data_IF_015184727987
#
_entry.id   IF_015184727987
#
_cell.length_a   1.000
_cell.length_b   1.000
_cell.length_c   1.000
_cell.angle_alpha   90.00
_cell.angle_beta   90.00
_cell.angle_gamma   90.00
#
_symmetry.space_group_name_H-M   'P 1'
#
loop_
_entity.id
_entity.type
_entity.pdbx_description
1 polymer ?
#
# COMPACT_ATOMS: atom_id res chain seq x y z
N UNK A 1 30.23 -22.33 2.03
CA UNK A 1 29.13 -22.26 1.68
C UNK A 1 28.25 -23.69 1.26
N UNK A 2 27.01 -23.55 1.44
CA UNK A 2 26.21 -25.00 1.01
C UNK A 2 24.65 -24.37 0.96
N UNK A 3 24.65 -24.43 -0.58
CA UNK A 3 23.52 -23.23 -0.86
C UNK A 3 22.65 -24.64 -1.25
N UNK A 4 21.34 -24.61 -0.73
CA UNK A 4 20.52 -25.93 -1.89
C UNK A 4 18.96 -25.13 -1.94
N UNK A 5 18.09 -25.84 -3.15
CA UNK A 5 16.98 -25.01 -3.27
C UNK A 5 16.17 -26.24 -2.91
N UNK A 6 15.28 -26.01 -2.66
CA UNK A 6 13.75 -27.16 -2.26
C UNK A 6 12.48 -26.45 -2.52
N UNK A 7 12.04 -27.25 -2.77
CA UNK A 7 10.19 -27.05 -2.81
C UNK A 7 9.72 -27.38 -1.14
N UNK A 8 9.04 -26.47 -1.07
CA UNK A 8 8.12 -26.28 0.52
C UNK A 8 6.81 -27.12 0.24
N UNK A 9 6.40 -27.65 0.96
CA UNK A 9 5.44 -28.04 1.26
C UNK A 9 4.66 -27.38 2.26
N UNK A 10 4.58 -26.05 2.79
CA UNK A 10 3.61 -25.08 3.10
C UNK A 10 2.23 -24.11 2.61
N UNK A 11 1.88 -23.28 3.47
CA UNK A 11 0.75 -22.47 3.03
C UNK A 11 1.61 -21.23 2.57
N UNK A 12 3.07 -21.01 2.76
CA UNK A 12 3.18 -19.85 2.03
C UNK A 12 3.36 -19.80 0.62
N UNK A 13 3.33 -18.69 -0.01
CA UNK A 13 3.36 -18.55 -1.54
C UNK A 13 4.23 -17.64 -1.92
N UNK A 14 5.43 -17.05 -1.23
CA UNK A 14 6.55 -16.53 -1.37
C UNK A 14 7.89 -17.59 -1.93
N UNK A 15 8.59 -16.96 -2.51
CA UNK A 15 9.86 -17.58 -2.24
C UNK A 15 10.61 -17.08 -1.30
N UNK A 16 11.21 -17.90 -0.25
CA UNK A 16 12.12 -17.79 1.08
C UNK A 16 13.40 -18.14 0.82
N UNK A 17 14.39 -17.14 1.45
CA UNK A 17 15.77 -17.78 2.10
C UNK A 17 15.78 -18.17 2.97
N UNK A 18 16.09 -19.30 3.42
CA UNK A 18 16.92 -19.10 5.39
C UNK A 18 18.17 -19.50 5.70
N UNK A 19 18.85 -18.41 6.02
CA UNK A 19 20.36 -18.15 6.55
C UNK A 19 20.91 -18.91 7.86
N UNK A 20 22.04 -19.66 7.64
CA UNK A 20 22.40 -19.96 9.07
C UNK A 20 23.47 -19.43 9.38
N UNK A 21 23.70 -18.43 10.06
CA UNK A 21 24.93 -17.73 10.28
C UNK A 21 25.69 -17.55 11.45
N UNK A 22 26.67 -17.77 11.90
CA UNK A 22 27.52 -18.09 12.92
C UNK A 22 27.37 -16.76 13.88
N UNK A 23 27.05 -16.92 14.91
CA UNK A 23 26.19 -15.82 15.61
C UNK A 23 27.69 -14.84 16.26
N UNK A 24 29.10 -15.40 16.02
CA UNK A 24 30.07 -14.50 16.54
C UNK A 24 30.63 -13.64 15.36
N UNK A 25 30.35 -14.12 14.07
CA UNK A 25 30.86 -12.99 13.07
C UNK A 25 29.95 -12.50 11.96
N UNK A 26 28.87 -13.14 12.18
CA UNK A 26 28.00 -13.07 10.80
C UNK A 26 28.12 -13.55 9.90
N UNK A 27 28.94 -14.69 9.47
CA UNK A 27 29.31 -15.02 8.21
C UNK A 27 28.25 -16.10 7.96
N UNK A 28 27.64 -15.87 6.83
CA UNK A 28 26.58 -16.78 6.09
C UNK A 28 27.37 -18.30 6.13
N UNK A 29 26.83 -19.65 6.90
CA UNK A 29 27.40 -20.98 6.71
C UNK A 29 26.83 -21.65 5.48
N UNK A 30 25.46 -21.42 5.53
CA UNK A 30 24.56 -21.97 4.84
C UNK A 30 23.52 -21.34 4.27
N UNK A 31 23.21 -21.36 2.78
CA UNK A 31 21.80 -21.19 2.71
C UNK A 31 20.57 -22.13 2.42
N UNK A 32 19.31 -21.95 2.67
CA UNK A 32 18.55 -22.28 1.64
C UNK A 32 16.84 -21.81 1.16
N UNK A 33 17.30 -21.98 -0.32
CA UNK A 33 16.07 -21.38 -1.15
C UNK A 33 14.48 -22.24 -1.10
N UNK A 34 13.62 -21.85 -0.42
CA UNK A 34 12.31 -22.80 -0.21
C UNK A 34 11.38 -21.96 -1.41
N UNK A 35 11.19 -22.75 -2.54
CA UNK A 35 10.12 -22.54 -3.15
C UNK A 35 8.62 -22.81 -3.22
N UNK A 36 7.70 -22.56 -3.10
CA UNK A 36 6.10 -23.00 -2.81
C UNK A 36 5.86 -23.92 -3.99
N UNK A 37 5.14 -24.81 -3.13
CA UNK A 37 4.37 -25.70 -4.65
C UNK A 37 3.66 -25.01 -5.36
N UNK A 38 2.72 -23.95 -4.54
CA UNK A 38 1.45 -23.14 -4.84
C UNK A 38 1.89 -22.24 -5.78
N UNK A 39 3.12 -21.73 -5.85
CA UNK A 39 2.96 -20.74 -6.62
C UNK A 39 2.61 -20.37 -8.13
N UNK A 40 1.93 -20.93 -8.71
CA UNK A 40 0.95 -20.67 -9.74
C UNK A 40 -0.29 -20.11 -9.08
N UNK A 41 -0.85 -20.38 -7.89
CA UNK A 41 -1.78 -19.55 -7.47
C UNK A 41 -1.79 -18.47 -7.26
N UNK A 42 -0.19 -18.24 -6.44
CA UNK A 42 -0.06 -16.60 -5.96
C UNK A 42 0.14 -15.82 -7.26
N UNK A 43 0.98 -16.61 -8.46
CA UNK A 43 0.96 -15.79 -9.62
C UNK A 43 -0.46 -15.20 -10.04
N UNK A 44 -0.97 -16.06 -10.84
CA UNK A 44 -2.76 -16.15 -11.27
C UNK A 44 -3.09 -14.55 -10.00
N UNK A 45 -3.09 -14.94 -9.00
CA UNK A 45 -3.91 -14.09 -8.14
C UNK A 45 -3.12 -12.52 -7.85
N UNK A 46 -2.34 -12.48 -7.93
CA UNK A 46 -1.48 -11.25 -7.70
C UNK A 46 -1.68 -10.36 -9.50
N UNK A 47 -0.95 -11.35 -10.39
CA UNK A 47 -0.65 -10.84 -12.06
C UNK A 47 -2.13 -10.74 -12.49
N UNK A 48 -3.72 -11.66 -12.27
CA UNK A 48 -4.79 -11.19 -12.51
C UNK A 48 -5.14 -9.64 -12.57
N UNK A 49 -5.00 -8.89 -10.88
CA UNK A 49 -5.58 -7.54 -10.60
C UNK A 49 -4.28 -6.07 -11.49
N UNK A 50 -3.03 -6.46 -11.57
CA UNK A 50 -1.93 -5.98 -11.75
C UNK A 50 -1.70 -5.65 -13.17
N UNK A 51 -1.59 -7.05 -13.99
CA UNK A 51 -1.31 -6.93 -15.13
C UNK A 51 -2.36 -7.56 -16.60
N UNK A 52 -3.48 -8.11 -15.91
CA UNK A 52 -4.16 -8.51 -17.40
C UNK A 52 -5.01 -7.46 -18.40
N UNK A 53 -5.09 -6.57 -17.35
CA UNK A 53 -5.49 -5.01 -18.86
C UNK A 53 -4.08 -4.52 -19.67
N UNK A 54 -2.87 -4.95 -19.19
CA UNK A 54 -1.54 -4.69 -19.83
C UNK A 54 -1.14 -5.71 -20.94
N UNK A 55 -1.07 -7.15 -20.26
CA UNK A 55 -0.71 -8.50 -20.54
C UNK A 55 -1.95 -9.87 -20.87
N UNK A 56 -2.57 -9.92 -21.67
CA UNK A 56 -3.64 -10.77 -22.05
C UNK A 56 -3.20 -12.32 -21.63
N UNK A 57 -1.80 -12.91 -20.96
CA UNK A 57 -1.36 -14.25 -20.49
C UNK A 57 -1.72 -14.45 -18.99
N UNK A 58 -2.76 -13.28 -18.55
CA UNK A 58 -3.38 -13.13 -16.98
C UNK A 58 -4.32 -13.23 -17.59
N UNK A 59 -5.23 -13.41 -18.31
CA UNK A 59 -6.90 -12.98 -18.74
C UNK A 59 -7.12 -14.94 -18.40
N UNK A 60 -6.99 -15.68 -17.61
CA UNK A 60 -7.00 -16.87 -17.51
C UNK A 60 -6.56 -17.93 -15.96
N UNK A 61 -7.67 -18.68 -16.20
CA UNK A 61 -7.59 -19.37 -14.74
C UNK A 61 -5.72 -19.94 -15.00
N UNK A 62 -5.73 -21.09 -15.91
CA UNK A 62 -4.77 -21.73 -16.19
C UNK A 62 -3.20 -20.79 -16.55
N UNK A 63 -2.62 -20.81 -16.04
CA UNK A 63 -1.50 -19.69 -15.92
C UNK A 63 -0.35 -20.56 -16.62
N UNK A 64 0.24 -19.86 -18.06
CA UNK A 64 1.22 -21.28 -18.93
C UNK A 64 2.46 -20.84 -18.04
N UNK A 65 3.45 -22.08 -18.04
CA UNK A 65 4.62 -22.43 -17.48
C UNK A 65 5.68 -21.28 -17.93
N UNK A 66 5.20 -20.58 -18.81
CA UNK A 66 6.72 -19.30 -19.26
C UNK A 66 6.28 -18.64 -18.16
N UNK A 67 4.68 -17.78 -18.10
CA UNK A 67 4.76 -16.57 -17.55
C UNK A 67 4.75 -17.34 -15.62
N UNK A 68 5.07 -18.24 -15.18
CA UNK A 68 4.98 -19.09 -14.00
C UNK A 68 6.75 -18.89 -13.89
N UNK A 69 7.70 -19.13 -14.86
CA UNK A 69 8.85 -19.20 -14.84
C UNK A 69 9.28 -17.81 -15.07
N UNK A 70 8.99 -16.98 -15.65
CA UNK A 70 9.08 -15.12 -15.32
C UNK A 70 8.77 -14.99 -14.18
N UNK A 71 8.11 -15.25 -13.16
CA UNK A 71 7.36 -14.99 -11.97
C UNK A 71 8.46 -15.34 -10.82
N UNK A 72 8.35 -16.67 -11.08
CA UNK A 72 9.73 -17.69 -10.51
C UNK A 72 10.81 -17.09 -10.26
N UNK A 73 11.45 -16.58 -11.23
CA UNK A 73 12.80 -15.90 -11.77
C UNK A 73 12.75 -14.64 -11.01
N UNK A 74 11.73 -14.10 -10.81
CA UNK A 74 11.38 -12.52 -10.30
C UNK A 74 11.96 -12.86 -9.09
N UNK A 75 11.19 -13.57 -8.27
CA UNK A 75 11.20 -14.27 -6.93
C UNK A 75 12.47 -14.71 -6.20
N UNK A 76 12.98 -15.46 -7.04
CA UNK A 76 14.70 -16.33 -7.36
C UNK A 76 15.55 -14.85 -6.90
N UNK A 77 15.53 -13.90 -7.36
CA UNK A 77 16.08 -13.26 -7.72
C UNK A 77 16.53 -12.35 -5.86
N UNK A 78 14.90 -11.87 -5.78
CA UNK A 78 14.98 -11.68 -4.08
C UNK A 78 15.75 -12.48 -2.98
N UNK A 79 15.64 -13.61 -3.52
CA UNK A 79 15.76 -15.10 -2.57
C UNK A 79 17.12 -15.34 -2.51
N UNK A 80 18.03 -14.76 -3.73
CA UNK A 80 19.17 -14.92 -3.73
C UNK A 80 19.77 -13.86 -3.05
N UNK A 81 19.25 -12.35 -2.92
CA UNK A 81 19.81 -11.28 -2.44
C UNK A 81 19.95 -11.64 -1.02
N UNK A 82 18.28 -12.38 -0.85
CA UNK A 82 18.68 -12.60 1.13
C UNK A 82 19.76 -13.58 1.61
N UNK A 83 19.72 -14.41 0.30
CA UNK A 83 21.25 -15.98 0.51
C UNK A 83 22.05 -15.14 0.73
N UNK A 84 22.36 -14.03 0.26
CA UNK A 84 23.97 -13.27 0.12
C UNK A 84 24.15 -12.12 1.53
N UNK A 85 22.94 -12.28 1.91
CA UNK A 85 22.89 -11.39 3.44
C UNK A 85 22.38 -9.84 3.50
N UNK A 86 21.69 -9.59 2.21
CA UNK A 86 20.95 -8.72 1.56
C UNK A 86 19.41 -8.66 2.67
N UNK A 87 19.09 -7.00 3.04
CA UNK A 87 17.95 -7.03 3.37
C UNK A 87 16.86 -6.34 2.84
N UNK A 88 15.53 -6.50 3.01
CA UNK A 88 14.64 -6.04 2.34
C UNK A 88 14.52 -4.53 2.54
N UNK A 89 14.66 -3.89 1.26
CA UNK A 89 14.76 -2.75 0.93
C UNK A 89 12.95 -2.33 -0.14
N UNK A 90 12.36 -1.59 1.19
CA UNK A 90 11.02 -1.29 0.74
C UNK A 90 11.19 0.31 -0.25
N UNK A 91 12.27 0.89 -0.37
CA UNK A 91 12.22 2.15 -1.58
C UNK A 91 12.88 2.07 -2.55
N UNK A 92 13.08 0.96 -2.91
CA UNK A 92 13.31 0.36 -4.21
C UNK A 92 12.23 0.83 -5.63
N UNK A 93 11.01 0.53 -4.82
CA UNK A 93 9.86 0.80 -5.97
C UNK A 93 9.50 2.08 -6.52
N UNK A 94 10.17 3.23 -5.49
CA UNK A 94 9.71 4.85 -5.21
C UNK A 94 10.92 5.51 -6.11
N UNK A 95 11.31 4.70 -6.48
CA UNK A 95 13.30 5.37 -7.33
C UNK A 95 12.78 5.81 -7.79
N UNK A 96 11.48 5.36 -8.87
CA UNK A 96 11.59 5.72 -10.48
C UNK A 96 10.23 6.63 -10.42
N UNK A 97 10.42 7.35 -11.53
CA UNK A 97 9.30 7.72 -12.34
C UNK A 97 8.03 7.12 -13.03
N UNK A 98 6.77 7.43 -13.05
CA UNK A 98 6.32 6.74 -14.01
C UNK A 98 6.19 6.63 -15.65
N UNK A 99 7.30 8.22 -16.27
CA UNK A 99 7.51 8.21 -16.80
C UNK A 99 8.85 7.14 -17.51
N UNK A 100 9.42 7.14 -16.56
CA UNK A 100 10.73 6.23 -16.34
C UNK A 100 9.99 4.90 -16.53
N UNK A 101 9.08 4.24 -16.03
CA UNK A 101 8.39 2.87 -16.16
C UNK A 101 8.04 2.83 -17.34
N UNK A 102 7.60 3.32 -18.10
CA UNK A 102 6.83 3.16 -19.25
C UNK A 102 8.13 3.59 -20.37
N UNK A 103 9.11 3.79 -20.10
CA UNK A 103 10.37 4.11 -21.37
C UNK A 103 10.88 2.26 -21.55
N UNK A 104 11.19 2.22 -23.08
CA UNK A 104 11.55 0.95 -22.98
C UNK A 104 13.13 0.57 -23.04
N UNK A 105 13.59 2.07 -23.16
CA UNK A 105 14.86 2.52 -23.09
C UNK A 105 15.84 2.46 -21.50
N UNK A 106 15.04 3.21 -20.66
CA UNK A 106 14.96 3.00 -19.25
C UNK A 106 14.70 1.72 -18.82
N UNK A 107 13.47 1.03 -18.50
CA UNK A 107 13.11 -0.20 -17.96
C UNK A 107 13.87 -1.26 -18.78
N UNK A 108 14.47 -1.44 -19.94
CA UNK A 108 15.69 -2.49 -19.98
C UNK A 108 17.03 -2.35 -19.83
N UNK A 109 16.96 -0.72 -19.31
CA UNK A 109 18.67 -0.78 -19.41
C UNK A 109 18.64 -1.09 -17.20
N UNK A 110 17.77 -0.23 -16.59
CA UNK A 110 17.63 -0.25 -15.07
C UNK A 110 16.49 -1.50 -14.42
N UNK A 111 15.82 -1.92 -15.05
CA UNK A 111 14.35 -2.82 -14.56
C UNK A 111 13.25 -1.74 -14.07
N UNK A 112 12.67 -2.40 -13.23
CA UNK A 112 11.47 -1.77 -13.17
C UNK A 112 11.99 -1.15 -11.33
N UNK A 113 12.58 -1.31 -10.85
CA UNK A 113 13.11 -1.42 -9.55
C UNK A 113 14.73 -0.83 -8.93
N UNK A 114 14.93 0.00 -8.48
CA UNK A 114 15.92 0.27 -8.06
C UNK A 114 16.66 -0.95 -7.18
N UNK A 115 16.14 -1.82 -6.57
CA UNK A 115 16.51 -3.16 -5.69
C UNK A 115 15.57 -4.33 -5.71
N UNK A 116 16.01 -5.61 -5.76
CA UNK A 116 15.08 -6.94 -6.15
C UNK A 116 14.72 -7.28 -4.61
N UNK A 117 15.30 -6.73 -4.09
CA UNK A 117 15.14 -6.65 -2.44
C UNK A 117 13.61 -6.28 -2.04
N UNK A 118 12.90 -5.19 -2.98
CA UNK A 118 11.51 -4.94 -2.53
C UNK A 118 10.32 -5.57 -2.70
N UNK A 119 9.20 -5.44 -2.29
CA UNK A 119 8.04 -5.82 -2.58
C UNK A 119 7.23 -5.92 -3.89
N UNK A 120 7.57 -5.22 -4.74
CA UNK A 120 7.48 -4.87 -6.18
C UNK A 120 7.49 -6.52 -7.29
N UNK A 121 6.84 -6.46 -7.72
CA UNK A 121 7.23 -7.50 -8.96
C UNK A 121 6.67 -7.04 -9.88
N UNK A 122 5.37 -6.39 -10.15
CA UNK A 122 5.32 -5.76 -11.70
C UNK A 122 4.91 -4.38 -11.83
N UNK A 123 4.95 -4.32 -13.67
CA UNK A 123 5.41 -3.15 -13.78
C UNK A 123 3.50 -2.42 -14.08
N UNK A 124 3.28 -2.30 -12.96
CA UNK A 124 1.47 -2.07 -12.76
C UNK A 124 1.49 -0.38 -13.59
N UNK A 125 1.95 0.56 -13.86
CA UNK A 125 2.16 1.78 -14.48
C UNK A 125 2.43 1.91 -15.78
N UNK A 126 2.69 0.09 -16.40
CA UNK A 126 2.60 0.12 -17.99
C UNK A 126 1.39 0.40 -17.97
N UNK A 127 0.91 1.03 -19.48
CA UNK A 127 -0.34 0.89 -20.14
C UNK A 127 -0.13 -0.55 -21.33
N UNK A 128 -1.71 -0.61 -21.74
CA UNK A 128 -1.62 -0.81 -23.03
C UNK A 128 -0.84 -0.45 -24.21
N UNK A 129 -0.16 -1.98 -24.72
CA UNK A 129 0.65 -1.72 -25.85
C UNK A 129 1.91 -1.00 -25.39
N UNK A 130 2.47 -0.74 -24.05
CA UNK A 130 3.95 -0.60 -23.90
C UNK A 130 4.73 -1.91 -24.36
N UNK A 131 3.97 -2.89 -23.70
CA UNK A 131 4.85 -4.37 -23.93
C UNK A 131 5.28 -4.60 -25.47
N UNK A 132 4.44 -4.37 -26.35
CA UNK A 132 4.71 -4.68 -27.45
C UNK A 132 6.13 -3.32 -27.98
N UNK A 133 6.21 -2.22 -27.17
CA UNK A 133 7.35 -1.44 -27.31
C UNK A 133 8.35 -1.49 -26.59
N UNK A 134 8.24 -2.64 -25.75
CA UNK A 134 9.63 -3.61 -25.06
C UNK A 134 9.67 -2.69 -23.94
N UNK A 135 8.82 -2.30 -23.56
CA UNK A 135 8.58 -2.36 -21.74
C UNK A 135 8.40 -3.41 -21.04
N UNK A 136 9.80 -3.57 -19.65
CA UNK A 136 9.36 -4.44 -19.06
C UNK A 136 8.71 -4.39 -18.33
N UNK A 137 7.88 -5.49 -17.59
CA UNK A 137 6.32 -5.89 -17.28
C UNK A 137 6.57 -6.44 -16.31
N UNK A 138 7.66 -7.38 -15.40
CA UNK A 138 8.31 -7.98 -14.37
C UNK A 138 9.41 -7.71 -13.84
N UNK A 139 9.86 -7.53 -12.69
CA UNK A 139 11.69 -7.82 -12.37
C UNK A 139 12.11 -8.69 -12.94
N UNK A 140 13.21 -8.40 -13.76
CA UNK A 140 13.86 -9.65 -14.41
C UNK A 140 15.76 -9.28 -14.18
N UNK A 141 16.03 -8.16 -13.43
CA UNK A 141 17.37 -8.27 -13.40
C UNK A 141 17.82 -7.65 -11.53
N UNK A 142 18.76 -7.43 -11.06
CA UNK A 142 18.89 -6.71 -9.89
C UNK A 142 19.22 -5.06 -10.10
N UNK A 143 18.40 -4.35 -9.43
CA UNK A 143 18.77 -2.88 -9.81
C UNK A 143 20.11 -2.50 -9.31
N UNK A 144 19.85 -1.35 -9.54
CA UNK A 144 21.41 -0.24 -9.22
C UNK A 144 21.62 -0.54 -7.64
N UNK A 145 20.95 -0.44 -6.46
CA UNK A 145 21.02 -0.34 -5.49
C UNK A 145 21.65 -1.70 -4.76
N UNK A 146 21.32 -2.87 -5.50
CA UNK A 146 21.42 -4.33 -5.26
C UNK A 146 22.92 -4.21 -5.57
N UNK A 147 23.55 -3.90 -6.62
CA UNK A 147 24.62 -3.92 -7.40
C UNK A 147 25.56 -2.87 -6.50
N UNK A 148 25.03 -1.39 -6.51
CA UNK A 148 25.84 -0.91 -4.89
C UNK A 148 26.28 -1.73 -3.84
N UNK A 149 24.92 -2.36 -3.17
CA UNK A 149 24.94 -2.82 -1.71
C UNK A 149 26.07 -4.06 -1.91
N UNK A 150 26.02 -5.26 -2.91
CA UNK A 150 27.11 -6.10 -2.92
C UNK A 150 28.28 -5.70 -3.54
N UNK A 151 28.94 -4.47 -3.96
CA UNK A 151 30.09 -3.49 -3.57
C UNK A 151 30.61 -3.64 -2.55
N UNK A 152 29.32 -2.89 -2.09
CA UNK A 152 30.11 -2.17 -0.66
C UNK A 152 30.43 -3.46 0.16
N UNK A 153 29.30 -4.46 0.49
CA UNK A 153 29.45 -6.08 1.16
C UNK A 153 30.82 -6.32 1.01
N UNK A 154 31.27 -6.80 -0.08
CA UNK A 154 32.22 -7.33 -0.64
C UNK A 154 33.16 -7.61 -1.60
N UNK A 155 33.37 -6.15 -1.94
CA UNK A 155 34.57 -5.90 -2.74
C UNK A 155 35.79 -5.57 -1.87
N UNK A 156 36.80 -6.10 -2.19
CA UNK A 156 37.74 -6.35 -2.14
C UNK A 156 38.57 -4.41 -2.27
N UNK A 157 38.76 -4.08 -0.99
CA UNK A 157 38.83 -2.53 -0.29
C UNK A 157 40.51 -2.46 -0.51
N UNK A 158 41.32 -1.38 -0.58
CA UNK A 158 42.96 -0.97 -0.52
C UNK A 158 42.88 -0.63 0.83
N UNK A 159 44.12 -0.50 1.60
CA UNK A 159 44.92 -0.20 2.81
C UNK A 159 44.21 0.25 3.67
N UNK A 160 42.62 1.45 3.08
CA UNK A 160 42.15 1.94 4.10
C UNK A 160 40.35 1.80 3.69
N UNK A 161 39.93 0.49 4.39
CA UNK A 161 38.50 -0.02 4.18
C UNK A 161 37.52 1.08 4.51
N UNK A 162 37.81 1.92 5.25
CA UNK A 162 36.80 2.66 6.24
C UNK A 162 36.47 3.69 5.16
N UNK A 163 38.17 4.45 5.00
CA UNK A 163 37.24 5.86 4.13
C UNK A 163 37.37 5.49 2.81
N UNK A 164 37.46 4.19 2.46
CA UNK A 164 36.71 3.50 1.25
C UNK A 164 34.99 3.41 0.94
N UNK A 165 34.78 2.79 1.86
CA UNK A 165 33.46 2.42 2.22
C UNK A 165 32.63 3.96 2.67
N UNK A 166 33.04 4.86 3.00
CA UNK A 166 32.72 6.45 3.53
C UNK A 166 32.77 6.86 2.30
N UNK A 167 33.67 7.20 1.27
CA UNK A 167 33.73 7.01 -0.16
C UNK A 167 32.60 7.08 -0.91
N UNK A 168 32.25 5.66 -1.22
CA UNK A 168 31.09 5.14 -1.89
C UNK A 168 30.19 5.44 -1.64
N UNK A 169 29.42 5.53 0.08
CA UNK A 169 28.33 5.61 0.62
C UNK A 169 28.18 7.40 0.00
N UNK A 170 29.15 8.16 0.07
CA UNK A 170 28.99 9.68 -0.13
C UNK A 170 28.65 9.65 -1.86
N UNK A 171 29.34 8.97 -2.39
CA UNK A 171 29.03 9.35 -3.94
C UNK A 171 27.97 8.90 -4.43
N UNK A 172 26.64 8.42 -3.10
CA UNK A 172 25.11 8.24 -3.59
C UNK A 172 24.29 8.88 -2.75
N UNK A 173 24.55 10.14 -2.32
CA UNK A 173 24.06 10.70 -1.18
C UNK A 173 23.14 11.56 -1.59
N UNK A 174 21.90 11.77 -1.46
CA UNK A 174 20.74 12.23 -1.73
C UNK A 174 20.24 11.18 -3.28
N UNK A 175 20.47 10.41 -4.11
CA UNK A 175 20.21 9.91 -4.90
C UNK A 175 19.04 8.76 -4.62
N UNK A 176 18.02 8.87 -4.75
CA UNK A 176 16.57 8.20 -4.44
C UNK A 176 16.73 6.66 -5.36
N UNK A 177 17.81 6.40 -6.11
CA UNK A 177 18.07 4.97 -6.38
C UNK A 177 18.71 4.52 -5.58
N UNK A 178 19.46 4.69 -4.63
CA UNK A 178 20.45 4.27 -3.39
C UNK A 178 19.91 4.25 -2.52
N UNK A 179 19.26 5.05 -1.97
CA UNK A 179 18.13 4.51 -0.61
C UNK A 179 17.65 3.32 -0.50
N UNK A 180 18.30 3.09 0.84
CA UNK A 180 17.76 2.05 1.37
C UNK A 180 16.84 2.17 2.82
N UNK A 181 15.54 1.97 2.98
CA UNK A 181 14.08 1.51 3.27
C UNK A 181 14.24 0.43 4.27
N UNK A 182 14.15 0.54 5.08
CA UNK A 182 14.06 -0.07 6.04
C UNK A 182 12.64 -0.62 6.68
N UNK A 183 12.58 -1.96 6.75
CA UNK A 183 10.97 -2.58 7.61
C UNK A 183 11.23 -2.54 8.55
N UNK A 184 10.68 -1.36 9.00
CA UNK A 184 10.45 -0.21 10.81
C UNK A 184 9.41 0.21 11.05
N UNK A 185 9.22 0.18 12.30
CA UNK A 185 8.34 1.04 12.77
C UNK A 185 8.05 2.22 12.67
N UNK A 186 9.51 2.64 13.25
CA UNK A 186 9.58 4.05 12.77
C UNK A 186 9.69 4.28 10.85
N UNK A 187 9.89 3.68 10.58
CA UNK A 187 9.77 4.03 9.00
C UNK A 187 8.67 3.69 7.79
N UNK A 188 7.46 3.61 9.12
CA UNK A 188 6.42 3.56 8.81
C UNK A 188 5.67 4.78 8.81
N UNK A 189 5.93 5.62 8.81
CA UNK A 189 5.69 7.12 8.32
C UNK A 189 6.83 7.70 7.24
N UNK A 190 7.75 6.72 6.38
CA UNK A 190 8.35 7.56 5.55
C UNK A 190 7.07 6.65 4.13
N UNK A 191 6.70 7.68 3.28
CA UNK A 191 6.02 7.05 2.40
C UNK A 191 6.44 6.08 1.12
N UNK A 192 7.69 6.05 0.99
CA UNK A 192 8.81 5.43 0.16
C UNK A 192 8.92 4.09 0.45
N UNK A 193 8.78 3.68 1.96
CA UNK A 193 8.85 2.72 2.47
C UNK A 193 7.91 1.86 2.70
N UNK A 194 6.86 1.34 2.02
CA UNK A 194 5.38 0.66 1.62
C UNK A 194 5.79 -0.66 0.89
N UNK A 195 4.63 -1.39 0.81
CA UNK A 195 4.15 -2.48 0.18
C UNK A 195 4.18 -2.38 -0.78
N UNK A 196 3.69 -2.73 -2.19
CA UNK A 196 2.96 -2.93 -3.07
C UNK A 196 3.09 -1.47 -4.16
N UNK A 197 4.02 -0.28 -3.86
CA UNK A 197 3.90 0.70 -4.77
C UNK A 197 4.98 0.61 -5.21
N UNK A 198 4.48 1.58 -6.56
CA UNK A 198 5.72 1.67 -8.01
C UNK A 198 5.58 3.02 -7.72
N UNK A 199 6.96 3.12 -8.38
CA UNK A 199 7.08 4.81 -8.68
C UNK A 199 7.19 5.77 -7.60
N UNK A 200 7.58 7.09 -8.28
CA UNK A 200 7.90 8.24 -7.01
C UNK A 200 5.99 9.10 -7.20
N UNK A 201 5.08 8.93 -7.70
CA UNK A 201 4.33 10.10 -7.95
C UNK A 201 3.02 9.09 -7.41
N UNK A 202 2.42 9.08 -6.02
CA UNK A 202 1.60 8.47 -5.30
C UNK A 202 -0.13 8.46 -6.32
N UNK A 203 -0.08 9.47 -6.96
CA UNK A 203 -1.67 9.75 -7.22
C UNK A 203 -1.44 8.95 -9.03
N UNK A 204 -0.38 9.14 -9.67
CA UNK A 204 -0.73 8.17 -10.87
C UNK A 204 -0.46 6.67 -10.66
N UNK A 205 0.07 6.25 -9.65
CA UNK A 205 0.53 5.21 -9.03
C UNK A 205 -1.39 4.78 -8.57
N UNK A 206 -1.91 5.40 -7.80
CA UNK A 206 -3.12 5.27 -7.38
C UNK A 206 -4.13 4.83 -8.71
N UNK A 207 -4.00 6.10 -9.62
CA UNK A 207 -4.77 6.21 -10.45
C UNK A 207 -4.38 4.69 -11.73
N UNK A 208 -3.43 4.11 -11.96
CA UNK A 208 -3.50 3.09 -12.35
C UNK A 208 -3.46 1.58 -12.06
N UNK A 209 -3.58 1.89 -10.60
CA UNK A 209 -4.26 0.18 -9.56
C UNK A 209 -5.46 0.47 -9.64
N UNK A 210 -5.94 1.27 -9.91
CA UNK A 210 -7.65 1.45 -9.86
C UNK A 210 -8.18 1.08 -11.06
N UNK A 211 -7.49 1.48 -11.72
CA UNK A 211 -7.77 1.84 -13.93
C UNK A 211 -7.74 -0.40 -13.72
N UNK A 212 -6.61 -0.63 -13.37
CA UNK A 212 -6.68 -2.43 -13.63
C UNK A 212 -7.29 -2.89 -12.84
N UNK A 213 -8.19 -2.48 -11.75
CA UNK A 213 -8.99 -3.07 -10.99
C UNK A 213 -10.68 -3.19 -11.73
N UNK A 214 -10.27 -1.86 -11.51
CA UNK A 214 -11.74 -1.35 -12.84
C UNK A 214 -12.16 -2.50 -13.71
N UNK A 215 -10.71 -2.26 -14.85
CA UNK A 215 -10.52 -3.35 -15.72
C UNK A 215 -11.09 -4.82 -15.44
N UNK A 216 -10.31 -5.41 -14.48
CA UNK A 216 -10.48 -7.16 -14.48
C UNK A 216 -12.17 -7.49 -13.84
N UNK A 217 -12.32 -6.33 -12.95
CA UNK A 217 -14.25 -6.35 -12.47
C UNK A 217 -14.86 -6.29 -13.67
N UNK A 218 -14.62 -5.35 -14.88
CA UNK A 218 -15.38 -5.50 -15.78
C UNK A 218 -15.36 -7.00 -16.96
N UNK A 219 -14.34 -7.30 -17.14
CA UNK A 219 -14.02 -7.73 -18.14
C UNK A 219 -13.87 -9.33 -17.51
N UNK A 220 -13.69 -9.97 -16.14
CA UNK A 220 -12.97 -10.93 -15.67
C UNK A 220 -14.14 -12.31 -15.94
N UNK A 221 -15.70 -12.11 -15.33
CA UNK A 221 -16.65 -12.77 -15.80
C UNK A 221 -16.61 -13.77 -16.82
N UNK A 222 -16.04 -13.07 -18.03
CA UNK A 222 -16.01 -13.37 -19.60
C UNK A 222 -14.70 -14.70 -19.29
N UNK A 223 -13.55 -14.33 -18.68
CA UNK A 223 -12.92 -15.36 -18.38
C UNK A 223 -12.65 -16.58 -17.72
N UNK A 224 -13.27 -16.28 -16.98
CA UNK A 224 -13.44 -17.40 -15.16
C UNK A 224 -14.99 -18.06 -16.12
N UNK A 225 -15.19 -17.58 -17.00
CA UNK A 225 -16.61 -19.10 -17.37
C UNK A 225 -16.39 -20.59 -17.30
N UNK A 226 -15.36 -21.04 -17.72
CA UNK A 226 -14.97 -22.41 -17.85
C UNK A 226 -15.91 -23.37 -16.65
N UNK A 227 -16.45 -24.37 -16.41
CA UNK A 227 -17.07 -25.07 -15.78
C UNK A 227 -15.65 -25.97 -15.32
N UNK A 228 -14.51 -26.07 -15.63
CA UNK A 228 -13.37 -26.63 -15.09
C UNK A 228 -13.07 -25.97 -13.94
N UNK A 229 -13.12 -24.68 -14.36
CA UNK A 229 -12.23 -23.64 -12.71
C UNK A 229 -13.52 -24.26 -11.17
N UNK A 230 -12.27 -24.56 -10.63
CA UNK A 230 -12.61 -24.76 -9.02
C UNK A 230 -13.57 -23.85 -8.23
N UNK A 231 -14.86 -23.98 -7.80
CA UNK A 231 -15.82 -23.80 -7.58
C UNK A 231 -15.20 -22.66 -6.25
N UNK A 232 -14.04 -22.78 -5.30
CA UNK A 232 -13.12 -22.25 -4.36
C UNK A 232 -12.60 -21.16 -5.06
N UNK A 233 -12.01 -21.00 -5.94
CA UNK A 233 -11.62 -20.21 -6.81
C UNK A 233 -12.48 -19.05 -7.29
N UNK A 234 -13.54 -19.53 -7.75
CA UNK A 234 -14.58 -18.56 -8.16
C UNK A 234 -15.31 -17.81 -7.01
N UNK A 235 -15.58 -18.14 -5.81
CA UNK A 235 -15.95 -17.68 -4.76
C UNK A 235 -14.90 -16.60 -3.97
N UNK A 236 -13.74 -17.34 -4.03
CA UNK A 236 -12.37 -16.59 -3.52
C UNK A 236 -12.06 -15.11 -4.35
N UNK A 237 -12.51 -15.04 -6.13
CA UNK A 237 -11.71 -14.35 -6.38
C UNK A 237 -12.67 -12.78 -6.82
N UNK A 238 -13.70 -12.35 -6.24
CA UNK A 238 -13.95 -10.90 -6.13
C UNK A 238 -13.73 -10.65 -4.33
N UNK A 239 -13.41 -11.66 -3.27
CA UNK A 239 -12.49 -11.16 -1.93
C UNK A 239 -11.18 -10.45 -2.30
N UNK A 240 -10.54 -11.01 -3.65
CA UNK A 240 -9.38 -10.25 -3.39
C UNK A 240 -9.11 -8.86 -4.02
N UNK A 241 -10.36 -8.82 -5.08
CA UNK A 241 -10.47 -7.03 -4.81
C UNK A 241 -10.57 -5.82 -3.39
N UNK A 242 -11.02 -6.77 -2.58
CA UNK A 242 -10.49 -5.94 -1.44
C UNK A 242 -9.43 -5.66 -0.80
N UNK A 243 -8.44 -6.72 -1.33
CA UNK A 243 -7.02 -6.98 -0.96
C UNK A 243 -6.38 -6.25 -1.82
N UNK A 244 -6.78 -5.56 -3.05
CA UNK A 244 -6.10 -4.69 -3.87
C UNK A 244 -6.89 -3.52 -3.59
N UNK A 245 -7.83 -3.80 -3.74
CA UNK A 245 -8.20 -1.96 -3.26
C UNK A 245 -8.07 -1.43 -1.77
N UNK A 246 -8.02 -2.39 -0.69
CA UNK A 246 -7.03 -1.48 0.53
C UNK A 246 -6.08 -1.82 0.90
N UNK A 247 -5.33 -3.23 0.99
CA UNK A 247 -3.87 -2.83 1.26
C UNK A 247 -2.93 -2.24 0.28
N UNK A 248 -2.95 -3.20 -1.69
CA UNK A 248 -2.30 -2.33 -2.13
C UNK A 248 -2.29 -1.00 -3.01
N UNK A 249 -3.45 -0.35 -2.70
CA UNK A 249 -4.05 1.00 -2.78
C UNK A 249 -4.11 1.98 -2.11
N UNK A 250 -5.04 1.62 -1.32
CA UNK A 250 -5.34 2.31 0.01
C UNK A 250 -4.13 3.10 0.84
N UNK A 251 -3.53 1.79 1.21
CA UNK A 251 -2.52 1.65 2.61
C UNK A 251 -1.55 2.68 2.46
N UNK A 252 -1.08 2.03 0.94
CA UNK A 252 0.38 3.05 0.34
C UNK A 252 0.12 4.81 -0.04
N UNK A 253 -0.87 4.84 -0.39
CA UNK A 253 -1.31 6.19 -0.99
C UNK A 253 -1.83 7.22 0.56
N UNK A 254 -2.31 6.25 1.07
CA UNK A 254 -2.70 7.03 2.82
C UNK A 254 -1.23 7.26 3.40
N UNK A 255 -0.30 6.56 3.18
CA UNK A 255 0.92 6.88 4.14
C UNK A 255 1.93 7.76 3.69
N UNK A 256 1.21 9.18 2.49
CA UNK A 256 1.50 10.29 2.18
C UNK A 256 1.39 11.72 3.13
N UNK A 257 -0.47 11.24 3.82
CA UNK A 257 -0.83 11.96 4.83
C UNK A 257 0.22 11.61 5.91
N UNK A 258 0.76 12.98 6.17
CA UNK A 258 1.54 12.54 7.72
C UNK A 258 2.75 11.90 7.64
N UNK A 259 3.45 11.94 6.02
CA UNK A 259 4.36 11.12 5.95
C UNK A 259 5.61 12.08 5.87
N UNK A 260 6.50 11.64 6.30
CA UNK A 260 8.23 11.80 6.24
C UNK A 260 8.99 11.24 5.50
N UNK A 261 9.78 11.64 4.72
CA UNK A 261 10.82 10.69 4.08
C UNK A 261 12.20 11.37 5.35
N UNK A 262 12.36 10.24 5.45
CA UNK A 262 13.46 9.54 6.92
C UNK A 262 14.91 9.32 5.63
N UNK A 263 15.96 10.21 5.50
CA UNK A 263 16.91 10.28 5.10
C UNK A 263 18.11 9.39 6.02
N UNK A 264 18.97 8.43 5.84
CA UNK A 264 20.32 8.39 6.62
C UNK A 264 21.38 9.59 6.20
N UNK A 265 20.59 10.86 6.80
CA UNK A 265 21.48 12.07 6.46
C UNK A 265 22.72 11.87 7.66
N UNK A 266 24.11 12.47 7.54
CA UNK A 266 25.17 12.78 8.14
C UNK A 266 25.53 14.58 7.51
N UNK A 267 26.56 14.70 8.53
CA UNK A 267 26.95 16.44 8.62
C UNK A 267 27.15 17.16 7.01
N UNK A 268 27.54 16.19 6.38
CA UNK A 268 28.22 16.77 5.38
C UNK A 268 27.21 16.26 3.95
N UNK A 269 25.84 15.13 4.43
CA UNK A 269 24.81 15.51 3.33
C UNK A 269 24.09 16.72 2.95
N UNK A 270 23.59 16.26 1.40
CA UNK A 270 23.09 17.55 1.12
C UNK A 270 21.44 17.49 1.04
N UNK A 271 21.22 16.66 1.83
CA UNK A 271 19.63 16.54 1.76
C UNK A 271 19.48 16.23 3.78
N UNK A 272 18.39 16.76 4.17
CA UNK A 272 17.92 16.97 5.45
C UNK A 272 17.28 15.80 6.34
N UNK A 273 18.00 14.73 7.09
CA UNK A 273 17.16 13.56 8.01
C UNK A 273 16.35 13.63 7.88
N UNK A 274 15.46 14.42 7.89
CA UNK A 274 13.92 14.56 8.36
C UNK A 274 12.92 15.72 7.03
N UNK A 275 12.70 14.93 6.03
CA UNK A 275 12.32 15.78 4.99
C UNK A 275 10.15 15.74 5.27
N UNK A 276 9.56 16.25 5.94
CA UNK A 276 8.25 16.54 5.79
C UNK A 276 7.68 16.21 4.05
N UNK A 277 6.42 15.39 4.28
CA UNK A 277 5.98 15.59 2.65
C UNK A 277 4.76 16.90 2.63
N UNK A 278 5.05 17.40 1.72
CA UNK A 278 4.45 18.86 1.41
C UNK A 278 3.02 19.04 2.26
N UNK A 279 2.53 20.11 2.27
CA UNK A 279 0.80 19.82 2.74
C UNK A 279 -0.19 20.15 1.49
N UNK A 280 1.05 20.53 0.19
CA UNK A 280 0.42 20.55 -0.53
C UNK A 280 -0.12 19.23 -1.56
N UNK A 281 0.91 18.32 -1.13
CA UNK A 281 0.64 16.85 -1.47
C UNK A 281 -0.20 15.75 -0.51
N UNK A 282 0.23 16.21 0.53
CA UNK A 282 -1.07 15.74 1.73
C UNK A 282 -2.54 16.01 1.58
N UNK A 283 -2.69 17.27 0.96
CA UNK A 283 -4.03 17.53 0.40
C UNK A 283 -4.63 16.84 -0.90
N UNK A 284 -3.47 17.09 -2.12
CA UNK A 284 -3.76 16.18 -2.98
C UNK A 284 -4.47 14.66 -3.22
N UNK A 285 -3.32 14.04 -2.43
CA UNK A 285 -3.80 12.55 -1.59
C UNK A 285 -4.62 12.77 -1.25
N UNK A 286 -5.18 13.44 0.13
CA UNK A 286 -6.61 13.06 0.66
C UNK A 286 -7.93 13.52 -0.20
N UNK A 287 -7.75 14.50 -0.84
CA UNK A 287 -8.42 14.62 -2.16
C UNK A 287 -8.90 13.36 -3.15
N UNK A 288 -8.21 12.96 -3.14
CA UNK A 288 -8.04 11.32 -4.18
C UNK A 288 -8.03 10.48 -3.41
N UNK A 289 -8.00 10.50 -2.69
CA UNK A 289 -8.66 9.13 -1.80
C UNK A 289 -10.34 9.41 -1.73
N UNK A 290 -10.78 10.34 -1.34
CA UNK A 290 -11.84 10.45 -1.49
C UNK A 290 -12.88 10.64 -2.61
N UNK A 291 -12.19 11.15 -3.86
CA UNK A 291 -12.93 11.09 -5.13
C UNK A 291 -12.79 9.35 -5.78
N UNK A 292 -11.89 8.67 -5.09
CA UNK A 292 -11.62 7.01 -5.17
C UNK A 292 -12.15 6.18 -4.48
N UNK A 293 -12.49 6.37 -3.14
CA UNK A 293 -12.65 5.23 -2.02
C UNK A 293 -14.01 5.93 -1.94
N UNK A 294 -14.25 6.70 -2.09
CA UNK A 294 -16.08 6.95 -1.59
C UNK A 294 -17.56 7.06 -2.23
N UNK A 295 -16.83 6.46 -4.09
CA UNK A 295 -17.98 6.03 -4.80
C UNK A 295 -17.25 4.88 -5.44
N UNK A 296 -17.93 3.57 -4.77
CA UNK A 296 -17.30 2.39 -5.11
C UNK A 296 -18.51 1.52 -5.99
N UNK A 297 -19.11 2.22 -6.00
CA UNK A 297 -20.87 1.86 -6.61
C UNK A 297 -20.76 1.26 -8.00
N UNK A 298 -19.42 1.32 -8.73
CA UNK A 298 -19.46 0.57 -10.35
C UNK A 298 -18.66 -1.07 -9.89
N UNK A 299 -18.53 -1.25 -8.53
CA UNK A 299 -17.96 -2.46 -7.89
C UNK A 299 -19.38 -3.17 -8.36
N UNK A 300 -20.06 -2.83 -7.23
CA UNK A 300 -21.67 -3.12 -6.84
C UNK A 300 -22.50 -3.25 -8.29
N UNK A 301 -22.32 -2.39 -9.21
CA UNK A 301 -22.65 -2.26 -10.40
C UNK A 301 -22.66 -3.63 -11.34
N UNK A 302 -21.34 -4.09 -11.69
CA UNK A 302 -21.22 -5.57 -12.13
C UNK A 302 -21.41 -6.97 -11.41
N UNK A 303 -22.79 -6.59 -11.72
CA UNK A 303 -23.35 -8.33 -11.61
C UNK A 303 -22.93 -9.55 -11.68
N UNK A 304 -22.10 -9.30 -12.75
CA UNK A 304 -22.15 -11.01 -13.20
C UNK A 304 -20.20 -11.21 -12.68
N UNK A 305 -19.86 -10.43 -12.43
CA UNK A 305 -18.44 -9.85 -11.30
C UNK A 305 -18.99 -10.68 -10.19
N UNK A 306 -20.01 -9.89 -9.44
CA UNK A 306 -20.12 -10.20 -8.39
C UNK A 306 -21.03 -12.19 -7.93
N UNK A 307 -21.63 -12.41 -9.25
CA UNK A 307 -21.96 -13.95 -9.23
C UNK A 307 -20.89 -15.22 -9.64
N UNK A 308 -19.60 -14.64 -9.44
CA UNK A 308 -18.40 -15.39 -9.35
C UNK A 308 -18.06 -15.52 -8.08
N UNK A 309 -18.60 -14.38 -6.74
CA UNK A 309 -18.59 -14.91 -5.70
C UNK A 309 -19.68 -15.32 -5.11
N UNK A 310 -19.39 -16.51 -4.97
CA UNK A 310 -20.82 -17.36 -3.84
C UNK A 310 -21.70 -16.38 -2.72
N UNK A 311 -21.24 -15.34 -2.41
CA UNK A 311 -21.86 -14.82 -0.68
C UNK A 311 -21.74 -13.36 -1.29
N UNK A 312 -20.90 -12.35 -1.61
CA UNK A 312 -21.72 -11.24 -1.20
C UNK A 312 -21.83 -10.48 -2.44
N UNK A 313 -23.17 -10.05 -2.77
CA UNK A 313 -24.03 -9.47 -3.37
C UNK A 313 -23.73 -7.83 -3.55
N UNK A 314 -23.09 -7.21 -2.13
CA UNK A 314 -22.64 -6.03 -1.82
C UNK A 314 -21.27 -5.66 -1.41
N UNK A 315 -20.38 -5.61 -2.25
CA UNK A 315 -19.01 -5.33 -1.94
C UNK A 315 -18.67 -4.15 -1.58
N UNK A 316 -19.19 -2.77 -2.20
CA UNK A 316 -18.80 -1.90 -1.33
C UNK A 316 -19.83 -1.24 -0.07
N UNK A 317 -20.80 -2.16 -0.10
CA UNK A 317 -21.64 -1.93 1.37
C UNK A 317 -20.41 -2.63 2.58
N UNK A 318 -19.77 -3.86 1.79
CA UNK A 318 -18.89 -4.48 2.88
C UNK A 318 -17.78 -3.86 3.22
N UNK A 319 -17.14 -3.12 2.25
CA UNK A 319 -15.56 -2.18 2.57
C UNK A 319 -16.19 -0.86 3.54
N UNK A 320 -17.32 -0.43 3.25
CA UNK A 320 -17.96 0.49 3.98
C UNK A 320 -18.24 0.41 5.64
N UNK A 321 -18.87 -0.45 5.64
CA UNK A 321 -19.06 -1.00 6.99
C UNK A 321 -18.52 -1.52 7.85
N UNK A 322 -16.50 -1.68 7.06
CA UNK A 322 -15.99 -2.17 7.81
C UNK A 322 -15.25 -0.91 8.11
N UNK A 323 -15.61 -0.04 7.18
CA UNK A 323 -15.19 1.65 7.75
C UNK A 323 -13.51 1.45 6.91
N UNK A 324 -12.94 0.75 6.45
CA UNK A 324 -11.59 1.00 5.76
C UNK A 324 -11.17 2.19 5.03
N UNK A 325 -11.43 2.97 4.04
CA UNK A 325 -11.29 4.16 4.33
C UNK A 325 -10.92 4.78 5.01
N UNK A 326 -12.40 5.11 6.35
CA UNK A 326 -12.22 5.89 6.93
C UNK A 326 -11.16 6.00 8.20
N UNK A 327 -10.82 4.55 8.57
CA UNK A 327 -9.88 4.07 9.43
C UNK A 327 -8.41 4.41 9.36
N UNK A 328 -8.55 4.40 7.56
CA UNK A 328 -7.29 4.86 6.95
C UNK A 328 -6.88 6.05 7.49
N UNK A 329 -7.78 6.97 6.56
CA UNK A 329 -7.07 8.26 7.48
C UNK A 329 -6.99 8.63 8.60
N UNK A 330 -8.35 7.73 9.78
CA UNK A 330 -8.27 8.69 11.32
C UNK A 330 -6.91 7.83 11.82
N UNK A 331 -6.63 6.77 11.37
CA UNK A 331 -5.13 6.42 12.31
C UNK A 331 -3.91 7.42 11.40
N UNK A 332 -3.51 7.74 10.24
CA UNK A 332 -2.92 9.28 9.69
C UNK A 332 -3.19 10.48 10.49
N UNK A 333 -4.24 10.51 11.09
CA UNK A 333 -4.17 12.05 12.17
C UNK A 333 -3.37 11.59 13.22
N UNK A 334 -2.87 10.39 14.12
CA UNK A 334 -2.34 9.65 15.24
C UNK A 334 -0.70 10.14 14.52
N UNK A 335 -0.28 10.03 13.27
CA UNK A 335 0.74 9.95 13.10
C UNK A 335 1.63 11.39 12.31
N UNK A 336 0.55 12.54 12.41
CA UNK A 336 0.60 13.65 11.78
C UNK A 336 1.71 14.69 12.83
N UNK A 337 1.98 14.12 14.02
CA UNK A 337 2.69 15.10 14.75
C UNK A 337 4.13 15.50 14.70
N UNK A 338 5.04 13.96 14.05
CA UNK A 338 6.14 14.27 14.16
C UNK A 338 5.90 15.42 12.73
N UNK A 339 5.63 15.15 11.84
CA UNK A 339 5.52 15.77 10.40
C UNK A 339 4.60 17.84 10.81
N UNK A 340 4.37 17.66 11.38
CA UNK A 340 3.67 18.37 12.10
C UNK A 340 5.07 19.74 12.56
N UNK A 341 5.62 19.15 13.56
CA UNK A 341 6.69 19.38 14.18
C UNK A 341 7.93 19.69 13.04
N UNK A 342 8.21 19.07 12.17
CA UNK A 342 9.76 19.15 11.20
C UNK A 342 9.13 20.00 9.94
N UNK A 343 8.16 20.59 9.72
CA UNK A 343 7.86 21.55 9.06
C UNK A 343 7.38 22.69 9.23
N UNK A 344 8.33 23.73 8.17
CA UNK A 344 8.01 25.09 7.87
C UNK A 344 6.69 25.56 7.83
N UNK A 345 6.19 24.64 6.93
CA UNK A 345 4.84 24.88 6.16
C UNK A 345 4.08 23.62 6.82
N UNK A 346 3.22 23.55 8.36
CA UNK A 346 2.46 22.47 8.42
C UNK A 346 1.51 22.20 7.56
N UNK A 347 1.20 20.94 7.42
CA UNK A 347 -0.18 20.32 7.27
C UNK A 347 -0.87 19.88 8.62
N UNK A 348 -1.46 20.75 9.76
CA UNK A 348 -1.76 20.81 11.10
C UNK A 348 -3.13 19.70 11.13
N UNK A 349 -3.44 18.94 12.15
CA UNK A 349 -4.04 17.93 12.24
C UNK A 349 -5.48 18.51 12.34
N UNK A 350 -5.64 20.02 12.68
CA UNK A 350 -6.56 20.71 12.78
C UNK A 350 -7.51 21.11 11.34
N UNK A 351 -6.46 21.22 10.24
CA UNK A 351 -6.60 21.52 9.16
C UNK A 351 -7.05 20.32 8.40
N UNK A 352 -6.54 19.19 8.56
CA UNK A 352 -6.47 17.86 8.29
C UNK A 352 -8.24 17.39 8.30
N UNK A 353 -8.84 17.87 9.80
CA UNK A 353 -10.07 17.29 10.16
C UNK A 353 -10.72 18.42 9.25
N UNK A 354 -10.34 19.43 9.87
CA UNK A 354 -11.70 20.70 8.45
C UNK A 354 -11.68 20.11 6.99
N UNK A 355 -11.08 19.56 6.62
CA UNK A 355 -10.47 18.79 4.80
C UNK A 355 -11.24 17.25 4.98
N UNK A 356 -11.32 16.88 5.81
CA UNK A 356 -12.44 15.59 5.72
C UNK A 356 -13.97 15.98 5.88
N UNK A 357 -13.88 17.19 6.81
CA UNK A 357 -15.15 17.01 6.98
C UNK A 357 -15.92 17.55 6.20
N UNK A 358 -15.33 18.70 5.10
CA UNK A 358 -15.59 19.51 4.33
C UNK A 358 -15.90 18.42 2.76
N UNK A 359 -15.38 17.30 2.95
CA UNK A 359 -15.63 16.45 1.59
C UNK A 359 -16.87 15.14 2.69
N UNK A 360 -16.82 15.06 3.85
CA UNK A 360 -17.77 14.08 4.55
C UNK A 360 -19.12 15.03 4.44
N UNK A 361 -19.16 16.24 4.94
CA UNK A 361 -20.71 17.03 4.38
C UNK A 361 -20.43 17.82 3.48
N UNK A 362 -19.98 17.86 2.39
CA UNK A 362 -20.29 18.56 1.26
C UNK A 362 -21.91 17.97 0.44
N UNK A 363 -22.10 16.99 0.75
CA UNK A 363 -23.44 17.24 -0.53
C UNK A 363 -24.48 17.15 0.74
N UNK A 364 -24.34 16.95 1.91
CA UNK A 364 -25.23 17.48 2.88
C UNK A 364 -25.15 18.85 3.12
N UNK A 365 -24.05 20.06 2.85
CA UNK A 365 -24.32 21.44 2.59
C UNK A 365 -24.96 21.65 1.85
N UNK A 366 -24.69 20.94 0.45
CA UNK A 366 -25.77 21.38 -0.55
C UNK A 366 -27.02 20.52 -0.47
N UNK A 367 -27.92 20.61 0.68
CA UNK A 367 -28.95 19.94 0.62
C UNK A 367 -29.36 18.50 -0.46
N UNK A 368 -28.26 18.16 -0.27
CA UNK A 368 -28.53 16.51 -0.49
C UNK A 368 -28.23 15.62 0.65
N UNK A 369 -29.20 13.97 0.73
CA UNK A 369 -29.26 13.35 1.55
C UNK A 369 -28.03 12.89 0.98
N UNK A 370 -27.16 12.11 2.55
CA UNK A 370 -26.32 11.47 2.76
C UNK A 370 -26.50 9.87 1.90
N UNK A 371 -25.29 9.46 1.25
CA UNK A 371 -25.60 7.81 0.61
C UNK A 371 -25.21 6.83 2.07
N UNK A 372 -25.93 6.08 1.91
CA UNK A 372 -25.35 4.41 2.86
C UNK A 372 -23.87 4.70 2.96
N UNK A 373 -23.27 4.48 1.76
CA UNK A 373 -21.31 4.99 2.17
C UNK A 373 -21.20 5.54 2.93
N UNK A 374 -21.41 7.06 2.44
CA UNK A 374 -21.25 8.25 3.40
C UNK A 374 -21.98 8.04 5.31
N UNK A 375 -23.22 7.76 5.23
CA UNK A 375 -23.01 7.26 6.89
C UNK A 375 -22.30 6.44 7.22
N UNK A 376 -21.99 5.30 6.84
CA UNK A 376 -21.29 4.51 7.42
C UNK A 376 -20.18 5.39 7.53
N UNK A 377 -19.12 5.64 6.87
CA UNK A 377 -17.92 6.26 6.77
C UNK A 377 -18.11 7.55 7.86
N UNK A 378 -19.30 8.29 8.17
CA UNK A 378 -19.74 9.25 9.17
C UNK A 378 -19.41 8.41 10.45
N UNK A 379 -20.01 6.94 10.68
CA UNK A 379 -19.99 6.58 11.76
C UNK A 379 -18.58 5.61 12.46
N UNK A 380 -18.18 5.97 11.60
CA UNK A 380 -16.42 5.13 11.53
C UNK A 380 -15.65 6.59 12.12
N UNK A 381 -15.73 7.77 11.67
CA UNK A 381 -15.45 9.12 11.61
C UNK A 381 -15.93 9.60 13.06
N UNK A 382 -17.02 9.56 13.34
CA UNK A 382 -17.14 9.88 14.90
C UNK A 382 -16.96 9.22 16.10
N UNK A 383 -16.96 7.85 16.02
CA UNK A 383 -16.37 6.67 16.58
C UNK A 383 -14.79 6.56 16.82
N UNK A 384 -14.14 6.91 16.07
CA UNK A 384 -12.71 7.44 15.82
C UNK A 384 -12.60 8.23 16.75
N UNK A 385 -12.64 9.26 16.24
CA UNK A 385 -12.98 10.52 17.62
C UNK A 385 -12.97 10.65 18.75
N UNK A 386 -13.67 10.12 18.71
CA UNK A 386 -14.89 9.12 20.50
C UNK A 386 -13.40 8.44 21.11
N UNK A 387 -12.96 7.67 20.20
CA UNK A 387 -12.01 7.11 20.85
C UNK A 387 -10.66 7.22 21.23
N UNK A 388 -10.04 8.17 20.52
CA UNK A 388 -9.30 9.22 20.22
C UNK A 388 -8.98 10.31 21.31
N UNK A 389 -10.11 10.53 21.92
CA UNK A 389 -10.46 11.84 22.82
C UNK A 389 -9.75 11.29 24.09
N UNK A 390 -9.24 10.35 24.58
CA UNK A 390 -8.82 9.67 25.71
C UNK A 390 -6.83 10.16 25.72
N UNK A 391 -7.01 9.90 24.59
CA UNK A 391 -5.40 9.73 24.00
C UNK A 391 -5.01 11.51 23.69
N UNK A 392 -6.12 12.34 22.80
CA UNK A 392 -6.06 13.74 22.42
C UNK A 392 -5.73 14.37 23.12
N UNK A 393 -6.55 13.78 24.88
CA UNK A 393 -6.52 14.75 25.81
C UNK A 393 -5.14 15.61 26.26
N UNK A 394 -4.19 14.87 25.65
CA UNK A 394 -2.63 15.62 25.66
C UNK A 394 -2.52 16.92 24.83
N UNK A 395 -3.47 16.43 23.48
CA UNK A 395 -2.80 17.37 22.62
C UNK A 395 -4.06 18.61 21.65
N UNK A 396 -4.95 18.65 22.17
CA UNK A 396 -6.04 19.99 21.86
C UNK A 396 -7.34 19.53 22.55
N UNK A 397 -7.69 20.50 23.65
CA UNK A 397 -9.17 20.60 23.99
C UNK A 397 -10.08 21.13 22.45
N UNK A 398 -9.51 21.22 21.94
CA UNK A 398 -10.14 21.80 20.74
C UNK A 398 -11.04 20.87 19.64
N UNK A 399 -9.92 19.92 19.81
CA UNK A 399 -10.43 18.72 19.31
C UNK A 399 -12.11 18.05 19.78
N UNK A 400 -12.18 17.73 21.10
CA UNK A 400 -12.98 17.68 22.21
C UNK A 400 -14.24 18.50 22.03
N UNK A 401 -13.88 20.05 21.97
CA UNK A 401 -15.15 21.28 21.73
C UNK A 401 -15.22 20.86 19.99
N UNK A 402 -14.60 20.38 19.00
CA UNK A 402 -15.29 20.02 18.15
C UNK A 402 -16.08 18.99 17.41
N UNK A 403 -15.91 17.94 18.41
CA UNK A 403 -16.81 16.44 18.42
C UNK A 403 -17.98 17.11 18.78
N UNK A 404 -17.98 17.95 20.08
CA UNK A 404 -19.38 18.53 20.51
C UNK A 404 -20.09 19.35 19.80
N UNK A 405 -19.08 20.40 19.07
CA UNK A 405 -19.46 21.83 18.06
C UNK A 405 -20.37 21.00 16.70
N UNK A 406 -19.59 20.02 16.23
CA UNK A 406 -20.33 19.01 14.88
C UNK A 406 -21.84 18.63 15.56
N UNK A 407 -21.91 18.32 16.98
CA UNK A 407 -22.64 17.88 17.41
C UNK A 407 -23.95 18.78 18.27
N UNK A 408 -23.48 20.03 18.02
CA UNK A 408 -24.37 21.21 18.31
C UNK A 408 -24.35 22.49 17.80
N UNK A 409 -23.55 22.39 16.28
CA UNK A 409 -23.64 23.69 15.40
C UNK A 409 -25.10 23.58 15.11
N UNK A 410 -26.10 24.49 15.39
CA UNK A 410 -27.60 24.78 15.06
C UNK A 410 -27.56 24.34 13.66
N UNK A 411 -27.15 24.95 12.78
CA UNK A 411 -27.43 25.26 11.54
C UNK A 411 -27.14 23.67 10.42
N UNK A 412 -26.22 22.82 11.19
CA UNK A 412 -26.19 21.72 11.05
C UNK A 412 -26.90 20.69 11.78
N UNK A 413 -26.95 20.93 13.02
CA UNK A 413 -28.07 20.32 13.51
C UNK A 413 -29.92 20.13 12.83
N UNK A 414 -29.90 21.23 11.98
CA UNK A 414 -31.21 21.87 11.62
C UNK A 414 -31.24 21.05 10.65
N UNK A 415 -30.03 21.38 9.40
CA UNK A 415 -30.46 20.67 8.70
C UNK A 415 -30.20 18.95 8.66
N UNK A 416 -29.62 18.55 9.70
CA UNK A 416 -29.55 17.06 9.93
C UNK A 416 -31.11 16.65 10.83
N UNK A 417 -31.60 17.41 11.20
CA UNK A 417 -33.20 17.35 11.35
C UNK A 417 -34.18 17.11 10.17
N UNK A 418 -34.00 17.82 9.54
CA UNK A 418 -34.76 18.67 8.50
C UNK A 418 -34.63 17.15 7.66
N UNK A 419 -33.64 16.31 7.87
CA UNK A 419 -32.99 14.98 6.33
C UNK A 419 -33.26 13.54 7.75
N UNK A 420 -33.86 14.06 8.73
CA UNK A 420 -33.97 12.53 9.66
C UNK A 420 -32.65 11.94 9.79
N UNK A 421 -31.92 13.02 9.49
CA UNK A 421 -30.64 11.90 9.97
C UNK A 421 -29.91 12.34 11.76
N UNK A 422 -30.69 13.07 12.36
CA UNK A 422 -30.84 13.24 14.18
C UNK A 422 -31.45 11.93 14.63
N UNK A 423 -32.06 11.60 14.10
CA UNK A 423 -32.29 10.35 14.80
C UNK A 423 -31.60 9.39 14.40
N UNK A 424 -30.69 8.65 13.74
CA UNK A 424 -29.92 8.29 13.37
C UNK A 424 -28.52 8.14 14.39
N UNK A 425 -28.17 9.45 14.68
CA UNK A 425 -27.28 10.14 15.42
C UNK A 425 -27.50 9.53 17.02
N UNK A 426 -29.28 9.78 17.23
CA UNK A 426 -29.45 9.73 18.51
C UNK A 426 -29.88 8.09 18.61
N UNK A 427 -29.70 7.50 17.81
CA UNK A 427 -29.78 6.00 17.57
C UNK A 427 -28.76 5.14 17.52
N UNK A 428 -27.45 5.52 16.89
CA UNK A 428 -26.09 5.05 17.05
C UNK A 428 -25.86 5.06 18.50
N UNK A 429 -25.60 6.27 19.01
CA UNK A 429 -25.50 6.30 20.26
C UNK A 429 -26.21 5.70 21.65
N UNK A 430 -27.13 5.22 21.26
CA UNK A 430 -28.25 4.48 21.78
C UNK A 430 -27.80 3.05 21.93
N UNK A 431 -27.42 2.48 20.63
CA UNK A 431 -27.27 1.25 20.32
C UNK A 431 -25.74 0.99 20.78
N UNK A 432 -24.53 1.53 20.95
CA UNK A 432 -23.46 1.56 21.69
C UNK A 432 -23.76 1.31 23.22
N UNK A 433 -24.78 2.26 23.87
CA UNK A 433 -25.15 2.01 25.35
C UNK A 433 -25.82 0.67 25.36
N UNK A 434 -26.73 -0.12 24.67
CA UNK A 434 -27.10 -1.11 24.98
C UNK A 434 -26.01 -2.53 24.52
N UNK A 435 -25.51 -2.27 23.98
CA UNK A 435 -24.57 -3.30 23.47
C UNK A 435 -23.50 -3.53 24.30
N UNK A 436 -23.27 -2.81 25.23
CA UNK A 436 -22.07 -3.44 26.18
C UNK A 436 -20.71 -3.73 25.52
N UNK A 437 -20.74 -3.46 24.27
CA UNK A 437 -19.81 -3.12 23.46
C UNK A 437 -18.24 -2.63 24.06
N UNK A 438 -17.19 -3.12 24.48
CA UNK A 438 -15.82 -2.36 24.97
C UNK A 438 -15.54 -1.96 23.78
N UNK A 439 -14.99 -0.63 23.61
CA UNK A 439 -14.19 -0.12 22.55
C UNK A 439 -13.43 -0.44 22.14
N UNK A 440 -13.13 -0.93 20.71
CA UNK A 440 -12.10 -1.76 20.26
C UNK A 440 -10.87 -1.30 20.74
N UNK A 441 -10.00 -2.03 21.57
CA UNK A 441 -8.52 -0.94 22.03
C UNK A 441 -7.75 -1.98 21.04
N UNK A 442 -7.70 -2.66 20.12
CA UNK A 442 -6.64 -2.80 19.84
C UNK A 442 -7.62 -3.55 17.92
N UNK A 443 -7.60 -2.97 16.91
CA UNK A 443 -7.56 -3.61 16.13
C UNK A 443 -5.97 -3.95 15.34
N UNK A 444 -6.10 -5.54 15.82
CA UNK A 444 -4.75 -6.14 15.20
C UNK A 444 -5.43 -5.93 13.73
N UNK A 445 -4.51 -4.84 13.42
CA UNK A 445 -3.89 -5.46 11.19
C UNK A 445 -3.23 -6.76 11.49
N UNK A 446 -3.70 -7.47 10.48
CA UNK A 446 -3.15 -8.57 10.19
C UNK A 446 -2.09 -8.04 9.25
N UNK A 447 -0.53 -7.81 9.88
CA UNK A 447 -0.21 -7.39 9.17
C UNK A 447 0.72 -9.65 8.68
N UNK A 448 0.01 -9.47 7.24
CA UNK A 448 0.08 -11.46 7.07
C UNK A 448 1.96 -11.53 7.27
N UNK A 449 2.36 -11.08 8.08
CA UNK A 449 4.30 -11.70 8.93
C UNK A 449 4.57 -12.04 9.86
N UNK A 450 3.84 -13.06 10.17
CA UNK A 450 4.48 -13.85 11.39
C UNK A 450 4.01 -14.89 11.05
N UNK A 451 5.27 -15.37 10.43
CA UNK A 451 6.04 -16.46 10.47
C UNK A 451 7.69 -16.58 9.44
#
# INVERSE_FOLDING_TARGET
MINTIAFLNNNNSEVTAYNVTDLRTGEILSSKIGVPRDLAVSVRRNGVYQMAEIDPRFRTYYIADEVICENLTARMLKAFGLSLGLATNLAGSAAYSPEELRSPEFTQKYGITASVMDNVLYNYLAQPGDKEKGVVLIVDKPGVCDAFTLKYLYAATSENESDTLKKWAMEHDGDPRYFYGKRSPAYATDPRCQNYDLGNDPIASLDAQIAHVKYVVKNSPAWFHDDNIPNDYRELFPDFVIIELINKTLSPVSSYIGGIYINEANEKSNVPSYQPVSADMQKKVLQKIFSTFYDLSWLDSNKDFLRLGGVNPDMSTWIYNNGYPMMSLMFRLMRMGLSVEKSTRPYTQEAYLNDIEKQLFKETLNGKPLSAPMIAQLSVYISSLKGMCPTLKAIDKAVSTRVTSIALNEQTNHKLQSLGLLTTFASISATEKQSGMEPMTSVNFYSGTDI
#
